data_IF_946609286495
#
_entry.id   IF_946609286495
#
_cell.length_a   1.000
_cell.length_b   1.000
_cell.length_c   1.000
_cell.angle_alpha   90.00
_cell.angle_beta   90.00
_cell.angle_gamma   90.00
#
_symmetry.space_group_name_H-M   'P 1'
#
loop_
_entity.id
_entity.type
_entity.pdbx_description
1 polymer ?
#
# COMPACT_ATOMS: atom_id res chain seq x y z
N UNK A 1 -1.17 19.52 -9.44
CA UNK A 1 -0.10 18.08 -9.15
C UNK A 1 -0.76 17.19 -8.69
N UNK A 2 -0.70 16.27 -8.39
CA UNK A 2 -1.34 15.08 -7.46
C UNK A 2 -0.19 14.98 -6.06
N UNK A 3 -0.13 15.78 -5.40
CA UNK A 3 0.84 15.34 -4.24
C UNK A 3 -0.02 14.77 -2.93
N UNK A 4 1.36 13.50 -2.38
CA UNK A 4 0.54 13.00 -1.11
C UNK A 4 0.85 13.20 0.20
N UNK A 5 -0.39 13.56 1.22
CA UNK A 5 0.61 14.84 2.51
C UNK A 5 1.41 13.69 3.46
N UNK A 6 1.92 14.59 4.63
CA UNK A 6 2.91 13.50 5.33
C UNK A 6 2.89 12.52 6.04
N UNK A 7 1.16 12.62 6.20
CA UNK A 7 0.61 11.77 6.99
C UNK A 7 0.70 10.45 6.90
N UNK A 8 -0.04 10.38 5.09
CA UNK A 8 0.32 9.30 4.51
C UNK A 8 1.72 8.90 3.94
N UNK A 9 2.40 9.81 3.84
CA UNK A 9 3.66 9.00 3.90
C UNK A 9 4.56 8.82 4.68
N UNK A 10 4.39 8.88 6.23
CA UNK A 10 4.84 8.22 7.72
C UNK A 10 3.70 6.94 8.10
N UNK A 11 2.49 7.43 7.43
CA UNK A 11 2.11 5.62 7.81
C UNK A 11 2.64 4.79 7.15
N UNK A 12 2.87 5.22 5.60
CA UNK A 12 3.75 4.28 5.00
C UNK A 12 4.95 3.79 4.78
N UNK A 13 5.41 4.76 5.83
CA UNK A 13 6.91 4.33 6.49
C UNK A 13 6.83 3.23 7.72
N UNK A 14 5.78 3.72 8.32
CA UNK A 14 5.62 2.72 9.72
C UNK A 14 5.40 1.55 9.18
N UNK A 15 4.41 1.01 8.23
CA UNK A 15 4.25 0.04 7.62
C UNK A 15 5.35 -0.56 7.21
N UNK A 16 5.93 0.10 6.05
CA UNK A 16 7.06 -0.83 5.65
C UNK A 16 8.26 -1.66 6.74
N UNK A 17 8.13 -0.54 7.65
CA UNK A 17 8.83 -0.86 8.72
C UNK A 17 8.49 -2.14 9.39
N UNK A 18 7.11 -2.11 9.52
CA UNK A 18 6.83 -3.23 10.06
C UNK A 18 6.75 -4.41 9.32
N UNK A 19 6.77 -4.57 8.06
CA UNK A 19 6.84 -5.57 7.03
C UNK A 19 8.08 -6.23 7.31
N UNK A 20 9.30 -4.81 7.14
CA UNK A 20 10.76 -5.47 7.38
C UNK A 20 11.35 -6.06 8.84
N UNK A 21 10.19 -5.96 9.53
CA UNK A 21 10.18 -6.19 11.50
C UNK A 21 9.60 -7.45 11.60
N UNK A 22 8.66 -7.79 10.89
CA UNK A 22 8.10 -9.32 10.60
C UNK A 22 8.90 -10.59 10.58
N UNK A 23 8.62 -11.16 11.63
CA UNK A 23 9.61 -12.80 11.56
C UNK A 23 9.15 -13.67 11.25
N UNK A 24 7.61 -14.03 11.08
CA UNK A 24 6.99 -15.03 10.97
C UNK A 24 6.10 -14.89 9.65
N UNK A 25 5.77 -15.90 8.88
CA UNK A 25 4.61 -16.02 7.55
C UNK A 25 3.36 -16.19 7.62
N UNK A 26 3.13 -15.84 9.37
CA UNK A 26 1.73 -15.81 9.58
C UNK A 26 1.21 -14.04 9.72
N UNK A 27 2.09 -13.66 10.59
CA UNK A 27 1.92 -12.02 10.51
C UNK A 27 2.70 -11.62 9.64
N UNK A 28 3.15 -11.77 8.53
CA UNK A 28 3.37 -11.43 7.31
C UNK A 28 1.64 -11.27 6.39
N UNK A 29 1.04 -12.72 6.44
CA UNK A 29 0.10 -12.69 5.46
C UNK A 29 -1.10 -11.85 6.28
N UNK A 30 -1.07 -11.10 7.68
CA UNK A 30 -1.84 -10.32 8.11
C UNK A 30 -1.54 -8.86 7.57
N UNK A 31 -0.68 -8.34 7.32
CA UNK A 31 0.38 -7.54 6.63
C UNK A 31 -0.57 -7.25 5.51
N UNK A 32 -0.02 -8.41 4.30
CA UNK A 32 -0.61 -8.47 3.36
C UNK A 32 -1.92 -8.45 2.88
N UNK A 33 -3.01 -8.53 3.77
CA UNK A 33 -4.49 -8.63 3.29
C UNK A 33 -4.84 -7.12 3.70
N UNK A 34 -3.86 -6.44 4.82
CA UNK A 34 -4.11 -5.15 5.19
C UNK A 34 -3.59 -4.60 3.84
N UNK A 35 -2.84 -4.50 3.46
CA UNK A 35 -2.24 -3.92 1.74
C UNK A 35 -3.14 -3.73 0.81
N UNK A 36 -3.66 -5.37 0.62
CA UNK A 36 -4.29 -5.22 -0.11
C UNK A 36 -5.79 -4.96 -0.37
N UNK A 37 -6.45 -4.70 0.76
CA UNK A 37 -7.36 -4.04 1.48
C UNK A 37 -7.61 -2.83 0.76
N UNK A 38 -6.74 -2.26 1.65
CA UNK A 38 -6.28 -0.85 1.31
C UNK A 38 -5.51 -0.36 -0.11
N UNK A 39 -5.58 -1.42 -1.02
CA UNK A 39 -5.16 -1.10 -2.46
C UNK A 39 -6.23 -1.00 -3.28
N UNK A 40 -7.18 -2.04 -2.72
CA UNK A 40 -8.66 -2.51 -3.77
C UNK A 40 -9.29 -0.81 -3.09
N UNK A 41 -9.56 -0.57 -2.07
CA UNK A 41 -9.97 0.69 -1.62
C UNK A 41 -10.05 1.89 -2.15
N UNK A 42 -8.58 2.39 -2.82
CA UNK A 42 -7.83 2.76 -3.60
C UNK A 42 -8.02 3.05 -4.62
N UNK A 43 -8.79 1.83 -5.35
CA UNK A 43 -8.79 1.77 -6.84
C UNK A 43 -10.11 1.69 -6.54
N UNK A 44 -10.80 1.74 -5.73
CA UNK A 44 -12.36 2.24 -6.31
C UNK A 44 -12.99 3.38 -6.08
N UNK A 45 -12.03 3.86 -5.30
CA UNK A 45 -12.14 5.60 -4.95
C UNK A 45 -11.87 6.44 -5.93
N UNK A 46 -10.70 5.77 -6.53
CA UNK A 46 -10.00 6.21 -7.97
C UNK A 46 -10.80 6.06 -9.03
N UNK A 47 -11.58 5.09 -9.24
CA UNK A 47 -13.10 5.25 -10.42
C UNK A 47 -13.68 5.46 -9.79
N UNK A 48 -14.73 5.51 -8.76
CA UNK A 48 -15.68 7.06 -8.71
C UNK A 48 -15.27 8.43 -8.62
N UNK A 49 -13.87 8.56 -8.34
CA UNK A 49 -13.72 10.36 -8.48
C UNK A 49 -13.77 10.37 -10.02
N UNK A 50 -12.55 9.81 -10.60
CA UNK A 50 -12.32 9.79 -12.09
C UNK A 50 -13.71 9.99 -12.77
N UNK A 51 -14.74 8.76 -12.48
CA UNK A 51 -15.80 8.92 -13.27
C UNK A 51 -16.80 9.85 -13.11
N UNK A 52 -16.68 10.85 -11.91
CA UNK A 52 -17.47 11.93 -11.05
C UNK A 52 -16.76 13.28 -11.47
N UNK A 53 -15.70 13.11 -12.71
CA UNK A 53 -14.64 14.40 -13.20
C UNK A 53 -14.02 14.72 -12.21
N UNK A 54 -13.71 14.34 -11.34
CA UNK A 54 -12.50 14.92 -10.03
C UNK A 54 -11.06 14.36 -10.29
N UNK A 55 -10.56 14.89 -11.24
CA UNK A 55 -9.62 14.12 -11.40
C UNK A 55 -8.18 14.60 -10.76
N UNK A 56 -8.33 15.67 -10.09
CA UNK A 56 -6.69 15.85 -9.03
C UNK A 56 -7.26 14.85 -8.01
N UNK A 57 -8.60 14.73 -7.38
CA UNK A 57 -8.67 13.58 -6.39
C UNK A 57 -8.39 12.53 -6.64
N UNK A 58 -8.79 11.75 -7.72
CA UNK A 58 -9.02 10.57 -8.54
C UNK A 58 -7.20 10.52 -8.81
N UNK A 59 -5.83 11.32 -9.26
CA UNK A 59 -4.61 11.23 -9.13
C UNK A 59 -4.51 10.95 -8.30
N UNK A 60 -4.44 11.70 -7.15
CA UNK A 60 -3.72 11.70 -5.79
C UNK A 60 -4.05 9.75 -5.61
N UNK A 61 -5.73 9.80 -5.35
CA UNK A 61 -5.80 7.96 -5.36
C UNK A 61 -5.21 7.25 -6.27
N UNK A 62 -4.66 7.39 -7.15
CA UNK A 62 -3.89 6.49 -7.99
C UNK A 62 -2.69 6.62 -7.41
N UNK A 63 -1.71 7.58 -6.61
CA UNK A 63 -0.23 7.68 -6.75
C UNK A 63 -0.32 6.93 -5.10
N UNK A 64 -1.64 6.71 -4.48
CA UNK A 64 -1.68 6.34 -3.16
C UNK A 64 -1.59 4.99 -3.73
N UNK A 65 -2.09 4.10 -4.78
CA UNK A 65 -1.84 2.74 -5.22
C UNK A 65 -1.09 2.49 -5.30
N UNK A 66 0.36 3.36 -6.43
CA UNK A 66 1.84 3.39 -6.29
C UNK A 66 2.92 2.59 -5.55
N UNK A 67 2.42 3.41 -4.13
CA UNK A 67 3.12 3.25 -2.69
C UNK A 67 2.47 1.67 -2.10
N UNK A 68 1.20 1.37 -2.28
CA UNK A 68 0.84 0.37 -1.49
C UNK A 68 1.42 -1.03 -2.47
N UNK A 69 1.41 -1.07 -4.13
CA UNK A 69 2.37 -1.49 -4.99
C UNK A 69 3.59 -1.88 -4.86
N UNK A 70 4.29 -0.93 -4.46
CA UNK A 70 5.57 -1.06 -3.30
C UNK A 70 5.95 -1.81 -2.52
N UNK A 71 4.64 -1.44 -1.72
CA UNK A 71 4.59 -2.12 -0.35
C UNK A 71 4.36 -3.74 -0.62
N UNK A 72 3.60 -3.95 -1.49
CA UNK A 72 3.24 -5.81 -2.18
C UNK A 72 4.59 -5.99 -2.54
N UNK A 73 5.15 -5.09 -3.42
CA UNK A 73 6.95 -6.02 -3.27
C UNK A 73 8.01 -6.10 -2.48
N UNK A 74 7.91 -5.29 -1.48
CA UNK A 74 8.70 -5.67 0.21
C UNK A 74 8.30 -6.63 0.77
N UNK A 75 6.66 -6.87 0.60
CA UNK A 75 5.90 -8.10 1.69
C UNK A 75 6.68 -9.34 0.59
N UNK A 76 6.50 -9.24 -0.48
CA UNK A 76 6.88 -10.43 -1.19
C UNK A 76 8.30 -10.66 -0.98
N UNK A 77 9.25 -9.96 -1.02
CA UNK A 77 10.48 -10.04 -0.84
C UNK A 77 10.77 -10.93 0.42
N UNK A 78 10.00 -10.28 1.70
CA UNK A 78 9.89 -10.58 3.09
C UNK A 78 9.50 -11.86 2.77
N UNK A 79 8.76 -12.19 2.14
CA UNK A 79 7.85 -13.63 2.23
C UNK A 79 9.20 -14.23 1.93
N UNK A 80 10.09 -14.07 0.61
CA UNK A 80 10.98 -14.96 0.09
C UNK A 80 11.84 -15.24 1.00
N UNK A 81 12.54 -14.52 1.90
CA UNK A 81 13.32 -14.61 2.85
C UNK A 81 12.98 -15.38 4.36
N UNK A 82 11.62 -14.97 4.48
CA UNK A 82 10.93 -15.83 6.01
C UNK A 82 11.30 -17.73 5.22
N UNK A 83 10.87 -17.70 4.25
CA UNK A 83 10.64 -19.04 3.59
C UNK A 83 11.64 -19.46 3.35
N UNK A 84 13.31 -19.01 3.22
CA UNK A 84 14.39 -19.52 3.07
C UNK A 84 15.12 -19.56 4.35
N UNK A 85 14.50 -19.65 5.66
CA UNK A 85 14.99 -19.69 6.91
C UNK A 85 14.43 -21.03 7.47
#
# INVERSE_FOLDING_TARGET
>A
MSSVDNEFLMEMMDFNDEVEMCEDLASLQIIREANESGLSNLFEEFERYFSEGYTDIAANRLTKCKFLLQTRERIDQREDFLTVL
#
